data_IF_372637042841
#
_entry.id   IF_372637042841
#
_cell.length_a   1.000
_cell.length_b   1.000
_cell.length_c   1.000
_cell.angle_alpha   90.00
_cell.angle_beta   90.00
_cell.angle_gamma   90.00
#
_symmetry.space_group_name_H-M   'P 1'
#
loop_
_entity.id
_entity.type
_entity.pdbx_description
1 polymer ?
#
# COMPACT_ATOMS: atom_id res chain seq x y z
N UNK A 1 -0.41 4.31 -12.35
CA UNK A 1 -0.59 3.69 -12.81
C UNK A 1 -2.22 3.21 -12.95
N UNK A 2 -2.43 2.68 -14.37
CA UNK A 2 -3.84 2.22 -14.20
C UNK A 2 -4.43 1.12 -13.24
N UNK A 3 -3.54 0.11 -13.36
CA UNK A 3 -4.41 -1.11 -12.06
C UNK A 3 -3.93 -0.79 -10.70
N UNK A 4 -2.94 0.63 -10.42
CA UNK A 4 -3.32 0.86 -9.13
C UNK A 4 -4.41 1.84 -8.68
N UNK A 5 -4.76 2.55 -9.62
CA UNK A 5 -6.06 3.34 -9.13
C UNK A 5 -7.33 2.54 -8.98
N UNK A 6 -6.99 0.95 -9.82
CA UNK A 6 -8.48 0.18 -9.82
C UNK A 6 -7.95 -0.34 -8.69
N UNK A 7 -6.84 -0.59 -8.02
CA UNK A 7 -7.10 -1.23 -6.42
C UNK A 7 -7.19 -0.08 -5.37
N UNK A 8 -6.55 0.96 -5.65
CA UNK A 8 -7.28 1.85 -4.64
C UNK A 8 -8.86 2.43 -4.23
N UNK A 9 -9.08 2.18 -5.81
CA UNK A 9 -10.84 2.54 -6.11
C UNK A 9 -11.58 1.55 -5.08
N UNK A 10 -11.19 -0.23 -5.50
CA UNK A 10 -11.93 -1.26 -4.79
C UNK A 10 -11.58 -1.11 -3.43
N UNK A 11 -10.20 -0.51 -2.83
CA UNK A 11 -10.06 -0.20 -1.27
C UNK A 11 -10.84 0.65 -0.81
N UNK A 12 -11.24 1.67 -1.21
CA UNK A 12 -12.37 2.83 -0.83
C UNK A 12 -13.90 2.10 -0.99
N UNK A 13 -14.10 1.49 -2.16
CA UNK A 13 -15.25 0.77 -2.07
C UNK A 13 -15.87 -0.23 -1.04
N UNK A 14 -14.28 -0.83 -0.27
CA UNK A 14 -14.97 -1.98 0.68
C UNK A 14 -14.99 -1.27 1.95
N UNK A 15 -13.94 -0.91 2.12
CA UNK A 15 -13.79 0.41 3.14
C UNK A 15 -14.63 1.36 3.72
N UNK A 16 -14.61 2.25 2.82
CA UNK A 16 -15.36 3.48 2.87
C UNK A 16 -14.45 4.72 3.10
N UNK A 17 -13.10 3.95 3.10
CA UNK A 17 -12.01 5.13 3.24
C UNK A 17 -12.01 6.19 2.00
N UNK A 18 -10.98 6.87 2.13
CA UNK A 18 -10.47 7.93 1.47
C UNK A 18 -9.51 8.02 1.21
N UNK A 19 -8.56 7.71 0.04
CA UNK A 19 -7.44 8.33 0.01
C UNK A 19 -6.72 9.21 -1.05
N UNK A 20 -5.93 9.70 -1.13
CA UNK A 20 -5.22 10.97 -1.99
C UNK A 20 -3.90 10.60 -2.65
N UNK A 21 -3.83 10.64 -4.22
CA UNK A 21 -2.58 10.22 -4.88
C UNK A 21 -1.62 11.42 -4.20
N UNK A 22 0.10 10.78 -3.68
CA UNK A 22 1.24 11.58 -3.73
C UNK A 22 2.21 11.17 -5.11
N UNK A 23 1.90 12.16 -5.92
CA UNK A 23 3.23 11.20 -7.03
C UNK A 23 3.91 12.73 -6.68
N UNK A 24 5.20 12.05 -5.59
CA UNK A 24 6.27 12.66 -5.02
C UNK A 24 7.21 11.73 -4.26
N UNK A 25 8.42 11.76 -4.47
CA UNK A 25 9.34 11.23 -4.09
C UNK A 25 9.39 12.19 -2.30
N UNK A 26 9.33 11.10 -0.98
CA UNK A 26 9.28 11.78 0.20
C UNK A 26 10.80 11.43 0.58
N UNK A 27 11.42 12.73 1.27
CA UNK A 27 12.39 12.17 2.01
C UNK A 27 12.90 12.36 3.45
N UNK A 28 13.10 11.36 4.14
CA UNK A 28 13.19 11.35 5.77
C UNK A 28 14.29 12.60 6.38
N UNK A 29 13.57 13.48 7.02
CA UNK A 29 13.73 14.15 7.88
C UNK A 29 15.17 14.75 8.11
N UNK A 30 15.56 13.58 8.89
CA UNK A 30 17.22 13.55 9.51
C UNK A 30 18.20 12.47 8.28
N UNK A 31 17.70 11.69 7.52
CA UNK A 31 18.21 11.22 6.68
C UNK A 31 18.03 11.17 5.30
N UNK A 32 18.76 12.20 4.46
CA UNK A 32 17.68 12.21 3.22
C UNK A 32 18.10 11.58 2.30
N UNK A 33 19.11 10.16 2.33
CA UNK A 33 19.34 9.23 1.63
C UNK A 33 18.20 7.95 1.42
N UNK A 34 17.46 8.17 2.88
CA UNK A 34 15.92 7.43 3.02
C UNK A 34 14.87 7.69 2.04
N UNK A 35 14.57 7.22 0.82
CA UNK A 35 13.23 7.85 0.19
C UNK A 35 12.28 6.92 -0.29
N UNK A 36 11.21 7.52 -0.24
CA UNK A 36 9.58 6.60 -0.55
C UNK A 36 9.11 7.67 -1.28
N UNK A 37 8.62 6.51 -2.17
CA UNK A 37 7.46 6.92 -3.37
C UNK A 37 6.15 6.29 -2.75
N UNK A 38 5.00 6.63 -2.09
CA UNK A 38 3.95 6.38 -1.81
C UNK A 38 2.54 6.00 -3.02
N UNK A 39 1.94 5.32 -2.97
CA UNK A 39 0.90 4.91 -4.05
C UNK A 39 -0.39 6.47 -2.95
N UNK A 40 -0.31 6.43 -1.95
CA UNK A 40 -1.69 7.09 -1.57
C UNK A 40 -1.67 7.39 0.48
N UNK A 41 -1.72 8.66 0.07
CA UNK A 41 -2.15 8.34 1.67
C UNK A 41 -3.88 8.38 2.12
N UNK A 42 -3.86 8.01 3.59
CA UNK A 42 -5.34 7.68 3.39
C UNK A 42 -5.48 9.15 4.27
N UNK A 43 -6.41 9.29 4.00
CA UNK A 43 -7.47 10.62 4.13
C UNK A 43 -8.09 10.63 5.92
N UNK A 44 -7.56 11.55 6.74
CA UNK A 44 -7.81 11.38 8.40
C UNK A 44 -7.46 10.51 9.20
N UNK A 45 -6.15 9.89 8.80
CA UNK A 45 -5.61 8.71 8.84
C UNK A 45 -3.86 9.45 9.19
N UNK A 46 -2.99 8.81 10.06
CA UNK A 46 -1.69 9.01 9.70
C UNK A 46 -1.11 7.13 8.93
N UNK A 47 -1.91 7.18 8.10
CA UNK A 47 -1.37 6.09 7.02
C UNK A 47 -1.30 6.41 5.75
N UNK A 48 -0.61 5.45 5.47
CA UNK A 48 -0.67 5.13 4.14
C UNK A 48 -1.67 4.01 3.48
N UNK A 49 -1.77 3.64 2.07
CA UNK A 49 -2.30 2.62 0.92
C UNK A 49 -0.98 2.42 -0.19
N UNK A 50 -0.70 1.62 0.13
CA UNK A 50 0.27 0.38 -0.75
C UNK A 50 -0.74 -0.25 -1.54
N UNK A 51 -0.78 -0.08 -3.02
CA UNK A 51 -1.59 -0.99 -3.79
C UNK A 51 -0.70 -2.05 -4.74
N UNK A 52 -0.52 -2.88 -4.56
CA UNK A 52 -0.09 -4.39 -5.65
C UNK A 52 -1.16 -5.05 -6.17
N UNK A 53 -0.26 -5.46 -7.54
CA UNK A 53 -1.20 -6.85 -8.47
C UNK A 53 -0.03 -7.72 -7.99
N UNK A 54 -0.42 -9.19 -8.34
CA UNK A 54 -0.17 -10.13 -7.92
C UNK A 54 -1.06 -11.27 -9.14
N UNK A 55 0.09 -12.26 -9.64
CA UNK A 55 0.01 -13.04 -10.43
C UNK A 55 -1.22 -14.37 -9.34
N UNK A 56 -1.87 -15.09 -10.31
CA UNK A 56 -3.18 -15.52 -9.54
C UNK A 56 -1.76 -16.83 -8.67
N UNK A 57 -0.92 -17.47 -9.36
CA UNK A 57 0.16 -18.49 -9.06
C UNK A 57 0.65 -17.87 -7.03
N UNK A 58 0.38 -16.53 -7.30
CA UNK A 58 1.30 -16.02 -5.69
C UNK A 58 0.42 -15.80 -4.73
N UNK A 59 -1.23 -16.41 -5.05
CA UNK A 59 -2.17 -15.91 -4.15
C UNK A 59 -2.31 -16.52 -3.18
N UNK A 60 -1.52 -17.94 -2.73
CA UNK A 60 -1.00 -18.70 -1.56
C UNK A 60 -0.49 -17.71 -0.58
N UNK A 61 0.59 -16.87 -1.03
CA UNK A 61 1.23 -16.26 -0.26
C UNK A 61 0.48 -15.15 0.39
N UNK A 62 -0.70 -14.99 0.13
CA UNK A 62 -1.80 -13.96 0.89
C UNK A 62 -2.96 -14.71 1.61
N UNK A 63 -2.47 -16.05 1.86
CA UNK A 63 -3.44 -16.78 2.30
C UNK A 63 -3.70 -16.14 4.28
N UNK A 64 -4.68 -16.15 5.00
CA UNK A 64 -4.84 -15.87 6.10
C UNK A 64 -4.32 -15.12 6.32
N UNK A 65 -3.67 -14.19 7.55
CA UNK A 65 -3.08 -13.08 7.87
C UNK A 65 -1.91 -12.71 7.26
N UNK A 66 -1.20 -13.44 6.67
CA UNK A 66 0.53 -13.46 5.93
C UNK A 66 0.40 -12.28 5.19
N UNK A 67 1.39 -11.39 4.69
CA UNK A 67 1.86 -10.73 3.75
C UNK A 67 2.95 -10.88 3.47
N UNK A 68 3.77 -11.24 1.86
CA UNK A 68 5.05 -11.18 1.60
C UNK A 68 5.86 -10.43 2.55
N UNK A 69 7.04 -11.13 2.67
CA UNK A 69 7.97 -10.45 3.11
C UNK A 69 8.47 -9.09 3.03
N UNK A 70 8.80 -9.14 1.41
CA UNK A 70 9.22 -8.00 0.65
C UNK A 70 8.43 -7.07 1.12
N UNK A 71 7.25 -6.99 0.46
CA UNK A 71 6.44 -5.90 1.12
C UNK A 71 5.84 -5.38 2.34
N UNK A 72 6.40 -5.94 3.11
CA UNK A 72 6.37 -5.70 4.67
C UNK A 72 7.54 -5.14 5.03
N UNK A 73 8.36 -5.27 3.99
CA UNK A 73 10.04 -4.48 4.11
C UNK A 73 10.47 -3.03 3.70
N UNK A 74 9.17 -3.06 2.48
CA UNK A 74 8.89 -1.67 1.93
C UNK A 74 8.20 -0.60 2.60
N UNK A 75 7.04 -1.31 3.16
CA UNK A 75 6.41 -0.30 3.63
C UNK A 75 6.50 0.17 5.14
N UNK A 76 7.33 -0.87 5.57
CA UNK A 76 8.11 -0.65 6.99
C UNK A 76 8.79 0.47 6.64
N UNK A 77 9.37 0.48 5.51
CA UNK A 77 10.38 1.68 5.20
C UNK A 77 9.87 3.00 4.92
N UNK A 78 8.66 3.16 4.38
CA UNK A 78 7.91 4.01 3.69
C UNK A 78 7.17 4.53 5.06
N UNK A 79 6.65 3.73 6.16
CA UNK A 79 6.16 4.11 7.50
C UNK A 79 7.56 5.34 8.16
N UNK A 80 8.46 4.74 8.17
CA UNK A 80 9.64 4.67 8.87
C UNK A 80 9.78 6.46 8.24
N UNK A 81 10.22 6.47 6.54
CA UNK A 81 10.23 7.85 6.02
C UNK A 81 9.29 8.93 6.11
N UNK A 82 8.09 8.66 6.75
CA UNK A 82 7.20 9.70 6.39
C UNK A 82 6.39 9.63 7.95
N UNK A 83 7.07 9.13 8.65
CA UNK A 83 6.65 8.91 9.96
C UNK A 83 4.86 8.81 10.05
N UNK A 84 4.17 7.62 9.56
CA UNK A 84 3.28 6.83 9.84
C UNK A 84 3.07 6.13 10.75
N UNK A 85 1.93 5.69 11.04
CA UNK A 85 1.31 4.98 12.06
C UNK A 85 1.35 3.49 11.80
N UNK A 86 0.92 3.65 10.46
CA UNK A 86 0.28 1.81 9.90
C UNK A 86 0.09 2.29 7.90
N UNK A 87 0.11 0.90 7.94
CA UNK A 87 -0.01 0.80 6.32
C UNK A 87 -1.23 0.08 6.00
N UNK A 88 -2.25 0.51 4.89
CA UNK A 88 -3.12 -0.68 4.78
C UNK A 88 -2.51 -0.96 3.14
N UNK A 89 -2.67 -2.73 3.19
CA UNK A 89 -1.71 -3.19 1.74
C UNK A 89 -3.11 -3.54 1.06
N UNK A 90 -3.47 -3.46 -0.35
CA UNK A 90 -4.25 -3.61 -1.33
C UNK A 90 -3.68 -4.77 -2.36
N UNK A 91 -3.57 -5.47 -2.50
CA UNK A 91 -3.57 -6.54 -3.74
C UNK A 91 -4.70 -7.09 -4.81
N UNK A 92 -4.80 -7.01 -5.98
CA UNK A 92 -5.21 -7.40 -6.86
C UNK A 92 -4.81 -8.59 -7.10
N UNK A 93 -5.17 -10.10 -7.08
CA UNK A 93 -4.79 -10.97 -7.50
C UNK A 93 -5.45 -11.80 -8.60
N UNK A 94 -4.57 -11.80 -9.66
CA UNK A 94 -4.99 -12.87 -11.05
C UNK A 94 -6.06 -11.49 -11.59
N UNK A 95 -6.54 -10.13 -11.52
CA UNK A 95 -7.37 -9.52 -11.95
C UNK A 95 -8.93 -9.54 -11.33
N UNK A 96 -9.06 -10.13 -10.50
CA UNK A 96 -10.26 -10.80 -9.73
C UNK A 96 -10.57 -10.58 -8.26
N UNK A 97 -9.16 -10.95 -8.01
CA UNK A 97 -9.30 -11.66 -6.52
C UNK A 97 -8.65 -10.46 -5.59
N UNK A 98 -9.85 -9.27 -4.88
CA UNK A 98 -9.33 -8.16 -4.29
C UNK A 98 -9.18 -8.82 -2.85
N UNK A 99 -7.91 -8.66 -2.27
CA UNK A 99 -7.25 -8.72 -0.37
C UNK A 99 -7.12 -7.15 -0.15
N UNK A 100 -7.04 -7.09 1.26
CA UNK A 100 -6.69 -6.05 1.90
C UNK A 100 -6.31 -6.03 3.18
N UNK A 101 -5.06 -5.99 3.98
CA UNK A 101 -4.43 -6.10 5.14
C UNK A 101 -4.48 -4.65 6.00
N UNK A 102 -4.18 -4.61 7.03
CA UNK A 102 -3.10 -3.18 7.52
C UNK A 102 -2.41 -3.81 8.74
#
# INVERSE_FOLDING_TARGET
NVLEEVVAKEFQERTGKKVRRRNQVFEHSLHPFLRANIDREVVRENAILECKTANQFLAKEWAGDEVPLSYLCQVQHYMNVLNKDYCYIAVLIGGQKFIWKR
#
